data_IF_305827382586
#
_entry.id   IF_305827382586
#
_cell.length_a   1.000
_cell.length_b   1.000
_cell.length_c   1.000
_cell.angle_alpha   90.00
_cell.angle_beta   90.00
_cell.angle_gamma   90.00
#
_symmetry.space_group_name_H-M   'P 1'
#
loop_
_entity.id
_entity.type
_entity.pdbx_description
1 polymer ?
#
# COMPACT_ATOMS: atom_id res chain seq x y z
N UNK A 1 11.11 7.72 10.56
CA UNK A 1 9.72 7.28 10.39
C UNK A 1 9.48 7.25 8.85
N UNK A 2 9.02 6.49 7.53
CA UNK A 2 8.80 6.71 6.39
C UNK A 2 7.37 6.41 6.47
N UNK A 3 6.14 7.31 5.45
CA UNK A 3 5.20 7.01 6.09
C UNK A 3 4.28 6.99 4.01
N UNK A 4 3.97 6.18 3.74
CA UNK A 4 3.77 6.41 2.03
C UNK A 4 2.64 8.03 1.95
N UNK A 5 2.80 8.87 0.95
CA UNK A 5 2.45 9.99 0.56
C UNK A 5 1.61 10.19 -0.94
N UNK A 6 0.12 10.27 -1.10
CA UNK A 6 -0.40 10.46 -1.84
C UNK A 6 -0.59 11.38 -2.50
N UNK A 7 -0.67 11.57 -3.60
CA UNK A 7 -0.31 12.64 -4.59
C UNK A 7 -1.60 12.79 -5.10
N UNK A 8 -3.16 13.43 -4.88
CA UNK A 8 -4.42 14.15 -5.40
C UNK A 8 -4.40 14.96 -6.19
N UNK A 9 -3.01 15.02 -7.41
CA UNK A 9 -3.11 16.06 -8.72
C UNK A 9 -4.21 15.59 -9.88
N UNK A 10 -4.37 13.81 -10.34
CA UNK A 10 -4.95 14.04 -11.71
C UNK A 10 -5.78 12.49 -11.49
N UNK A 11 -7.20 12.71 -11.64
CA UNK A 11 -7.98 13.82 -11.63
C UNK A 11 -7.77 14.52 -10.26
N UNK A 12 -8.05 16.01 -10.21
CA UNK A 12 -7.47 17.08 -8.95
C UNK A 12 -8.75 16.71 -7.93
N UNK A 13 -7.95 16.13 -6.92
CA UNK A 13 -8.88 16.20 -5.88
C UNK A 13 -9.72 14.96 -5.58
N UNK A 14 -9.27 13.83 -6.44
CA UNK A 14 -10.56 12.79 -6.86
C UNK A 14 -10.53 12.48 -5.11
N UNK A 15 -9.56 11.65 -4.76
CA UNK A 15 -9.66 11.15 -3.47
C UNK A 15 -9.86 12.00 -2.34
N UNK A 16 -9.86 13.33 -2.43
CA UNK A 16 -10.30 14.19 -1.25
C UNK A 16 -12.19 14.23 -1.34
N UNK A 17 -12.07 14.45 -2.57
CA UNK A 17 -13.76 14.01 -3.17
C UNK A 17 -14.41 13.09 -2.24
N UNK A 18 -13.84 11.94 -2.46
CA UNK A 18 -14.29 10.57 -2.17
C UNK A 18 -14.52 10.56 -0.65
N UNK A 19 -13.86 11.42 0.31
CA UNK A 19 -13.48 11.43 2.03
C UNK A 19 -15.13 12.60 1.75
N UNK A 20 -15.79 13.11 1.04
CA UNK A 20 -16.10 14.78 1.16
C UNK A 20 -15.10 16.21 1.44
N UNK A 21 -13.76 15.93 1.76
CA UNK A 21 -12.87 16.93 1.82
C UNK A 21 -12.55 17.82 0.78
N UNK A 22 -13.25 17.53 -0.35
CA UNK A 22 -12.59 18.54 -1.90
C UNK A 22 -12.97 19.65 -1.74
N UNK A 23 -12.77 21.28 -1.42
CA UNK A 23 -13.41 22.19 -1.64
C UNK A 23 -13.32 22.52 -3.17
N UNK A 24 -14.34 22.33 -4.11
CA UNK A 24 -14.54 22.51 -5.19
C UNK A 24 -14.37 24.02 -5.76
N UNK A 25 -14.99 24.72 -5.07
CA UNK A 25 -14.88 26.49 -4.99
C UNK A 25 -13.11 27.21 -4.52
N UNK A 26 -12.48 26.58 -3.84
CA UNK A 26 -11.22 26.58 -3.65
C UNK A 26 -9.91 25.94 -4.38
N UNK A 27 -10.51 25.16 -4.89
CA UNK A 27 -9.82 24.15 -5.78
C UNK A 27 -8.62 23.50 -4.67
N UNK A 28 -8.91 22.92 -3.70
CA UNK A 28 -8.15 22.46 -2.37
C UNK A 28 -8.57 22.13 -1.83
N UNK A 29 -8.01 20.73 -1.00
CA UNK A 29 -8.33 19.66 -0.01
C UNK A 29 -8.87 20.86 1.14
N UNK A 30 -9.39 20.10 1.90
CA UNK A 30 -9.87 21.25 3.41
C UNK A 30 -8.69 20.23 4.39
N UNK A 31 -8.51 20.98 5.73
CA UNK A 31 -7.82 20.55 6.40
C UNK A 31 -7.98 19.61 7.21
N UNK A 32 -8.38 18.50 6.68
CA UNK A 32 -9.34 17.08 7.66
C UNK A 32 -8.24 15.72 8.14
N UNK A 33 -9.26 15.11 8.48
CA UNK A 33 -8.47 13.74 9.83
C UNK A 33 -9.43 12.92 9.08
N UNK A 34 -8.76 11.55 8.74
CA UNK A 34 -9.72 10.64 8.93
C UNK A 34 -8.74 9.60 9.67
N UNK A 35 -9.72 8.64 10.42
CA UNK A 35 -8.96 7.57 11.27
C UNK A 35 -9.72 6.00 10.49
N UNK A 36 -8.66 5.23 9.30
CA UNK A 36 -9.67 3.96 9.25
C UNK A 36 -9.13 3.08 9.73
N UNK A 37 -9.48 2.02 9.68
CA UNK A 37 -9.05 0.44 10.73
C UNK A 37 -9.09 -0.74 9.86
N UNK A 38 -8.42 -1.27 10.44
CA UNK A 38 -7.60 -2.43 9.97
C UNK A 38 -8.42 -3.12 8.74
N UNK A 39 -9.92 -2.61 8.90
CA UNK A 39 -11.03 -3.36 8.08
C UNK A 39 -11.07 -2.36 6.71
N UNK A 40 -10.45 -1.66 6.86
CA UNK A 40 -10.82 0.15 5.84
C UNK A 40 -11.38 0.24 5.93
N UNK A 41 -12.23 0.13 7.11
CA UNK A 41 -13.65 1.46 7.60
C UNK A 41 -13.10 2.36 8.12
N UNK A 42 -13.84 3.36 7.84
CA UNK A 42 -13.70 5.04 8.53
C UNK A 42 -14.45 4.71 9.78
N UNK A 43 -13.70 5.52 10.90
CA UNK A 43 -13.92 5.24 12.15
C UNK A 43 -13.96 6.53 12.75
N UNK A 44 -13.12 7.23 11.96
CA UNK A 44 -13.88 8.79 12.53
C UNK A 44 -12.99 9.93 11.53
N UNK A 45 -13.73 10.52 11.44
CA UNK A 45 -13.71 12.12 9.89
C UNK A 45 -13.92 13.34 10.35
N UNK A 46 -13.07 14.01 10.78
CA UNK A 46 -13.39 15.24 11.04
C UNK A 46 -12.59 16.51 10.21
N UNK A 47 -13.32 17.67 10.09
CA UNK A 47 -12.39 18.86 9.21
C UNK A 47 -12.27 19.85 10.39
N UNK A 48 -11.09 20.76 10.33
CA UNK A 48 -10.97 21.76 10.90
C UNK A 48 -10.75 23.39 10.10
N UNK A 49 -11.90 23.41 8.84
CA UNK A 49 -11.02 24.22 8.03
C UNK A 49 -10.06 24.58 7.38
N UNK A 50 -9.50 25.19 6.37
CA UNK A 50 -8.28 25.08 5.71
C UNK A 50 -7.22 26.19 6.58
N UNK A 51 -8.22 27.12 7.49
CA UNK A 51 -7.00 27.79 8.14
C UNK A 51 -7.14 26.78 9.85
N UNK A 52 -8.08 26.03 10.65
CA UNK A 52 -7.77 25.63 11.57
C UNK A 52 -6.95 24.30 11.85
N UNK A 53 -6.62 24.38 13.35
CA UNK A 53 -5.56 23.38 13.81
C UNK A 53 -6.25 21.94 14.38
N UNK A 54 -5.33 21.19 14.24
CA UNK A 54 -5.83 19.92 14.53
C UNK A 54 -5.67 20.26 15.71
N UNK A 55 -6.62 19.17 16.77
CA UNK A 55 -6.14 18.96 18.39
C UNK A 55 -5.74 17.43 18.34
N UNK A 56 -3.99 17.20 18.71
CA UNK A 56 -3.70 16.17 18.89
C UNK A 56 -3.75 15.19 19.78
N UNK A 57 -4.23 15.51 20.94
CA UNK A 57 -5.03 14.87 22.10
C UNK A 57 -6.31 14.46 21.95
N UNK A 58 -7.35 14.67 20.74
CA UNK A 58 -8.39 14.32 20.43
C UNK A 58 -7.94 13.29 19.46
N UNK A 59 -7.15 13.62 18.47
CA UNK A 59 -6.78 12.60 17.57
C UNK A 59 -6.00 11.09 17.88
N UNK A 60 -5.30 11.56 19.02
CA UNK A 60 -4.83 10.01 19.97
C UNK A 60 -5.71 9.35 20.65
N UNK A 61 -6.68 10.05 21.19
CA UNK A 61 -7.95 9.21 22.07
C UNK A 61 -8.83 8.30 21.25
N UNK A 62 -9.04 9.45 19.81
CA UNK A 62 -10.10 8.66 18.59
C UNK A 62 -8.96 7.17 18.24
N UNK A 63 -7.75 7.33 17.92
CA UNK A 63 -7.22 6.25 17.60
C UNK A 63 -7.20 5.09 18.42
N UNK A 64 -6.71 4.95 19.64
CA UNK A 64 -6.68 4.70 20.73
C UNK A 64 -8.34 3.80 21.11
N UNK A 65 -9.52 4.54 20.97
CA UNK A 65 -10.79 4.22 20.94
C UNK A 65 -10.62 3.05 19.67
N UNK A 66 -10.84 3.20 18.79
CA UNK A 66 -10.86 2.30 17.42
C UNK A 66 -9.69 1.04 18.00
N UNK A 67 -8.45 1.45 18.33
CA UNK A 67 -7.77 0.26 18.65
C UNK A 67 -8.24 -0.86 19.62
N UNK A 68 -9.11 -0.23 20.57
CA UNK A 68 -9.76 -0.76 21.42
C UNK A 68 -11.17 -2.23 20.75
N UNK A 69 -12.01 -1.25 20.03
CA UNK A 69 -13.42 -1.49 19.78
C UNK A 69 -12.36 -2.79 18.69
N UNK A 70 -11.43 -2.28 17.88
CA UNK A 70 -10.76 -3.66 17.18
C UNK A 70 -10.07 -4.88 17.70
N UNK A 71 -9.85 -4.68 18.91
CA UNK A 71 -9.09 -5.90 20.08
C UNK A 71 -10.17 -6.83 20.37
N UNK A 72 -11.32 -5.99 20.05
CA UNK A 72 -12.83 -6.97 20.72
C UNK A 72 -13.67 -7.54 19.38
N UNK A 73 -13.17 -7.30 18.41
CA UNK A 73 -13.61 -7.81 17.38
C UNK A 73 -13.10 -8.95 16.74
N UNK A 74 -13.94 -9.99 15.86
CA UNK A 74 -12.88 -10.87 15.38
C UNK A 74 -11.85 -10.66 14.14
N UNK A 75 -10.53 -10.36 14.09
CA UNK A 75 -9.44 -9.96 13.33
C UNK A 75 -10.41 -10.91 11.94
N UNK A 76 -10.23 -10.50 10.62
CA UNK A 76 -10.72 -10.79 9.74
C UNK A 76 -9.00 -11.22 9.27
N UNK A 77 -8.67 -12.52 9.38
CA UNK A 77 -7.23 -12.52 8.30
C UNK A 77 -7.20 -12.18 7.35
N UNK A 78 -6.21 -11.38 6.97
CA UNK A 78 -5.64 -11.29 5.74
C UNK A 78 -5.15 -12.41 4.95
N UNK A 79 -5.78 -12.49 3.53
CA UNK A 79 -5.23 -14.31 3.04
C UNK A 79 -3.80 -14.00 2.78
N UNK A 80 -2.81 -14.16 3.71
CA UNK A 80 -1.28 -14.00 4.11
C UNK A 80 -0.52 -14.24 2.61
N UNK A 81 0.07 -14.11 2.46
CA UNK A 81 1.31 -14.47 0.90
C UNK A 81 1.52 -15.92 0.88
N UNK A 82 1.39 -16.48 -0.32
CA UNK A 82 1.99 -17.96 -0.16
C UNK A 82 3.15 -18.00 -0.02
N UNK A 83 3.30 -19.44 0.80
CA UNK A 83 4.95 -19.67 0.83
C UNK A 83 5.80 -19.58 0.33
N UNK A 84 5.37 -19.59 -1.50
CA UNK A 84 6.61 -19.30 -2.67
C UNK A 84 6.44 -18.45 -3.61
N UNK A 85 6.50 -16.95 -2.43
CA UNK A 85 6.50 -15.51 -3.27
C UNK A 85 7.51 -15.25 -3.50
N UNK A 86 8.30 -15.11 -4.24
CA UNK A 86 9.53 -14.26 -5.03
C UNK A 86 9.13 -12.84 -5.80
N UNK A 87 9.36 -11.91 -5.40
CA UNK A 87 9.93 -10.43 -5.58
C UNK A 87 11.56 -10.49 -6.24
N UNK A 88 11.29 -10.34 -7.99
CA UNK A 88 12.96 -10.39 -9.17
C UNK A 88 12.80 -8.57 -8.90
N UNK A 89 14.29 -8.14 -8.62
CA UNK A 89 14.15 -6.86 -8.82
C UNK A 89 15.56 -6.57 -9.76
N UNK A 90 15.81 -5.20 -9.93
CA UNK A 90 16.83 -4.80 -10.69
C UNK A 90 17.38 -3.78 -10.23
N UNK A 91 18.47 -3.56 -10.02
CA UNK A 91 19.40 -2.70 -9.68
C UNK A 91 19.31 -1.50 -10.41
N UNK A 92 19.39 0.28 -9.84
CA UNK A 92 18.97 1.24 -10.32
C UNK A 92 17.57 1.43 -10.94
N UNK A 93 16.40 0.84 -10.68
CA UNK A 93 15.19 0.50 -11.59
C UNK A 93 14.67 1.54 -10.67
N UNK A 94 13.58 2.12 -11.52
CA UNK A 94 12.60 2.76 -10.54
C UNK A 94 11.45 2.22 -10.74
N UNK A 95 11.13 1.56 -11.40
CA UNK A 95 9.96 0.39 -11.20
C UNK A 95 10.39 -0.75 -10.17
N UNK A 96 11.72 -1.00 -10.00
CA UNK A 96 11.94 -1.85 -9.17
C UNK A 96 11.74 -1.70 -7.48
N UNK A 97 11.98 -0.35 -7.64
CA UNK A 97 12.37 0.67 -6.53
C UNK A 97 10.32 0.88 -5.71
N UNK A 98 9.73 0.95 -6.89
CA UNK A 98 8.28 1.25 -6.53
C UNK A 98 8.09 -0.27 -6.00
N UNK A 99 8.08 -1.19 -6.65
CA UNK A 99 7.79 -2.68 -6.75
C UNK A 99 7.85 -2.96 -4.51
N UNK A 100 9.29 -2.96 -4.46
CA UNK A 100 9.78 -2.55 -3.32
C UNK A 100 9.20 -2.07 -1.92
N UNK A 101 9.10 -0.52 -2.62
CA UNK A 101 8.19 0.47 -1.29
C UNK A 101 6.84 -0.64 -1.34
N UNK A 102 6.09 -0.69 -2.43
CA UNK A 102 5.00 -1.44 -2.10
C UNK A 102 5.09 -2.77 -1.54
N UNK A 103 5.87 -3.38 -1.01
CA UNK A 103 5.80 -4.37 0.34
C UNK A 103 6.36 -4.07 1.53
N UNK A 104 6.99 -3.20 1.41
CA UNK A 104 7.34 -2.10 2.53
C UNK A 104 6.65 -1.81 3.48
N UNK A 105 5.35 -0.80 2.35
CA UNK A 105 3.86 -0.09 2.70
C UNK A 105 2.96 -1.26 3.40
N UNK A 106 3.28 -2.36 2.50
CA UNK A 106 1.94 -3.05 3.02
C UNK A 106 2.51 -3.99 3.86
N UNK A 107 4.05 -4.07 4.51
CA UNK A 107 4.19 -5.01 5.63
C UNK A 107 4.27 -6.25 5.44
N UNK A 108 4.70 -6.47 4.07
CA UNK A 108 4.76 -8.14 3.57
C UNK A 108 6.12 -8.48 3.02
N UNK A 109 7.29 -7.55 4.07
CA UNK A 109 8.65 -7.38 3.24
C UNK A 109 9.44 -8.90 3.69
N UNK A 110 8.56 -9.38 5.37
CA UNK A 110 9.01 -10.36 5.29
C UNK A 110 8.37 -11.91 5.28
N UNK A 111 7.46 -11.46 4.33
CA UNK A 111 6.47 -12.77 3.36
C UNK A 111 7.05 -13.04 2.15
N UNK A 112 8.09 -11.93 1.42
CA UNK A 112 8.13 -12.16 0.22
C UNK A 112 9.55 -12.59 -0.07
N UNK A 113 10.56 -12.78 -0.64
CA UNK A 113 11.47 -13.19 -0.91
C UNK A 113 11.95 -12.40 -1.66
N UNK A 114 13.33 -11.29 -2.05
CA UNK A 114 13.35 -10.68 -2.74
C UNK A 114 15.31 -10.90 -3.75
N UNK A 115 15.38 -11.16 -4.84
CA UNK A 115 15.94 -11.56 -5.77
C UNK A 115 16.67 -10.85 -6.68
N UNK A 116 17.79 -10.36 -6.63
CA UNK A 116 18.57 -9.03 -7.50
C UNK A 116 18.70 -9.53 -8.86
N UNK A 117 18.63 -9.60 -10.06
CA UNK A 117 18.65 -9.81 -10.89
C UNK A 117 20.22 -9.24 -11.28
N UNK A 118 20.39 -8.14 -11.23
CA UNK A 118 21.66 -7.38 -11.66
C UNK A 118 22.92 -7.99 -11.01
N UNK A 119 22.76 -8.83 -10.08
CA UNK A 119 23.77 -8.99 -9.13
C UNK A 119 23.93 -10.48 -8.94
N UNK A 120 22.59 -11.10 -9.56
CA UNK A 120 22.80 -12.63 -9.15
C UNK A 120 22.23 -13.41 -11.32
N UNK A 121 23.13 -14.10 -11.67
CA UNK A 121 22.60 -14.42 -12.76
C UNK A 121 21.82 -15.65 -12.75
N UNK A 122 21.84 -16.36 -11.73
CA UNK A 122 20.96 -17.70 -11.53
C UNK A 122 19.89 -17.47 -11.20
N UNK A 123 19.73 -16.18 -10.30
CA UNK A 123 18.30 -15.74 -10.51
C UNK A 123 17.43 -14.52 -12.06
N UNK A 124 18.16 -14.30 -12.63
CA UNK A 124 18.34 -13.44 -13.65
C UNK A 124 17.25 -14.75 -14.88
N UNK A 125 18.75 -16.50 -15.18
CA UNK A 125 18.22 -17.27 -15.92
C UNK A 125 16.73 -17.53 -15.03
N UNK A 126 16.38 -18.01 -13.85
CA UNK A 126 14.91 -18.65 -13.21
C UNK A 126 13.90 -17.83 -13.29
N UNK A 127 14.36 -15.95 -13.72
CA UNK A 127 13.28 -15.30 -13.68
C UNK A 127 12.82 -15.80 -14.98
N UNK A 128 14.29 -15.73 -16.45
CA UNK A 128 13.45 -15.99 -17.63
C UNK A 128 12.92 -17.30 -17.50
N UNK A 129 13.36 -18.21 -17.44
CA UNK A 129 12.80 -19.47 -17.11
C UNK A 129 10.93 -19.45 -16.72
N UNK A 130 11.04 -19.25 -15.52
CA UNK A 130 9.63 -18.52 -15.12
C UNK A 130 8.71 -18.05 -15.84
N UNK A 131 9.19 -16.41 -16.39
CA UNK A 131 8.19 -15.30 -16.90
C UNK A 131 8.85 -15.71 -18.43
N UNK A 132 9.36 -16.29 -19.12
CA UNK A 132 9.74 -16.22 -20.50
C UNK A 132 10.54 -15.24 -21.12
N UNK A 133 10.83 -14.22 -19.63
CA UNK A 133 11.51 -12.88 -20.04
C UNK A 133 11.98 -12.33 -18.90
N UNK A 134 13.69 -11.66 -18.97
CA UNK A 134 14.03 -11.09 -18.28
C UNK A 134 14.29 -9.83 -17.48
N UNK A 135 12.24 -9.52 -17.67
CA UNK A 135 11.55 -8.08 -17.39
C UNK A 135 12.02 -8.26 -15.67
N UNK A 136 12.19 -7.00 -14.97
CA UNK A 136 12.45 -6.60 -13.64
C UNK A 136 11.74 -5.76 -12.83
N UNK A 137 10.80 -4.84 -12.55
CA UNK A 137 10.73 -5.86 -11.68
C UNK A 137 9.48 -7.43 -11.98
N UNK A 138 9.59 -8.25 -11.07
CA UNK A 138 8.54 -9.17 -11.66
C UNK A 138 8.25 -10.12 -10.12
N UNK A 139 6.92 -9.94 -10.24
CA UNK A 139 6.23 -11.03 -8.65
C UNK A 139 6.28 -12.55 -8.88
N UNK A 140 6.61 -13.71 -8.87
CA UNK A 140 5.94 -14.98 -8.89
C UNK A 140 5.61 -15.02 -7.73
N UNK A 141 3.94 -15.30 -8.01
CA UNK A 141 3.20 -15.96 -7.05
C UNK A 141 2.85 -17.45 -7.06
N UNK A 142 3.38 -18.69 -6.34
CA UNK A 142 3.01 -19.77 -6.82
C UNK A 142 3.71 -20.03 -8.20
N UNK A 143 4.50 -19.89 -8.62
CA UNK A 143 5.19 -20.14 -9.96
C UNK A 143 4.45 -19.21 -11.17
N UNK A 144 3.78 -18.30 -10.82
CA UNK A 144 2.61 -17.20 -11.97
C UNK A 144 3.51 -16.40 -11.54
N UNK A 145 3.56 -15.33 -12.95
CA UNK A 145 4.54 -13.94 -13.16
C UNK A 145 3.67 -13.18 -13.48
N UNK A 146 4.17 -11.94 -12.48
CA UNK A 146 3.13 -10.67 -12.20
C UNK A 146 4.19 -9.64 -12.93
N UNK A 147 3.87 -9.34 -14.19
CA UNK A 147 4.97 -7.83 -14.48
C UNK A 147 4.51 -6.49 -13.99
N UNK A 148 5.25 -5.41 -14.34
CA UNK A 148 4.56 -3.99 -14.10
C UNK A 148 4.55 -3.72 -12.76
N UNK A 149 4.88 -2.57 -12.27
CA UNK A 149 4.94 -2.34 -10.93
C UNK A 149 3.76 -1.80 -10.20
N UNK A 150 2.64 -1.39 -11.42
CA UNK A 150 1.56 -1.26 -10.99
C UNK A 150 0.41 -2.38 -10.77
N UNK A 151 0.86 -3.47 -11.54
CA UNK A 151 0.04 -4.44 -11.33
C UNK A 151 0.61 -5.67 -9.97
N UNK A 152 2.23 -5.40 -10.03
CA UNK A 152 2.64 -6.36 -8.90
C UNK A 152 1.97 -5.56 -7.23
N UNK A 153 1.77 -3.82 -7.21
CA UNK A 153 1.38 -3.36 -6.23
C UNK A 153 0.35 -3.80 -6.11
N UNK A 154 -0.59 -3.84 -7.10
CA UNK A 154 -2.33 -3.85 -6.92
C UNK A 154 -2.40 -6.08 -6.63
N UNK A 155 -1.90 -6.65 -7.27
CA UNK A 155 -1.61 -8.00 -6.23
C UNK A 155 -1.07 -8.22 -4.66
N UNK A 156 -0.12 -7.32 -4.42
CA UNK A 156 0.47 -7.39 -3.10
C UNK A 156 -0.61 -6.73 -2.30
N UNK A 157 -1.58 -5.93 -2.99
CA UNK A 157 -2.57 -5.14 -1.98
C UNK A 157 -3.68 -6.28 -1.80
N UNK A 158 -4.34 -6.95 -2.88
CA UNK A 158 -5.27 -7.82 -2.71
C UNK A 158 -5.19 -8.75 -1.64
N UNK A 159 -4.26 -8.85 -1.12
CA UNK A 159 -3.40 -9.83 -0.31
C UNK A 159 -3.63 -9.23 1.38
N UNK A 160 -3.40 -8.14 1.67
CA UNK A 160 -3.60 -7.54 2.51
C UNK A 160 -4.62 -7.14 3.02
N UNK A 161 -6.05 -7.06 2.02
CA UNK A 161 -6.64 -6.39 1.74
C UNK A 161 -8.12 -7.80 3.28
N UNK A 162 -8.61 -6.95 4.13
CA UNK A 162 -9.48 -8.23 4.35
C UNK A 162 -11.08 -7.96 3.49
N UNK A 163 -11.11 -9.21 3.11
CA UNK A 163 -12.10 -9.18 1.69
C UNK A 163 -13.07 -9.13 2.36
N UNK A 164 -13.80 -7.76 1.87
CA UNK A 164 -15.26 -7.65 2.05
C UNK A 164 -16.67 -9.10 1.66
#
# INVERSE_FOLDING_TARGET
>A
MSFPLLADFHPKGQMASQYGYYLADKGITDRATVIVDKQGIVRYSASVGPDGERDIGELVAASEGVQREQASSAAVAAVGLPSQTTLYVRSRCGHSQRALLALENLHLRDGVTVSNVSEDAEAEARLQQLGGKAQAPCLVVDGSPVYEAVEITRALAERVRPLP
#
